data_IF_946283998941
#
_entry.id   IF_946283998941
#
_cell.length_a   1.000
_cell.length_b   1.000
_cell.length_c   1.000
_cell.angle_alpha   90.00
_cell.angle_beta   90.00
_cell.angle_gamma   90.00
#
_symmetry.space_group_name_H-M   'P 1'
#
loop_
_entity.id
_entity.type
_entity.pdbx_description
1 polymer ?
#
# COMPACT_ATOMS: atom_id res chain seq x y z
N UNK A 1 0.61 7.56 -11.34
CA UNK A 1 1.67 8.58 -11.36
C UNK A 1 0.48 9.66 -9.73
N UNK A 2 0.99 10.75 -9.44
CA UNK A 2 0.62 11.48 -8.59
C UNK A 2 -0.73 11.80 -9.04
N UNK A 3 -1.95 11.72 -9.56
CA UNK A 3 -2.89 11.75 -9.56
C UNK A 3 -3.78 10.64 -8.74
N UNK A 4 -2.87 9.53 -8.98
CA UNK A 4 -3.54 8.09 -8.24
C UNK A 4 -2.95 7.84 -7.01
N UNK A 5 -1.48 8.49 -6.61
CA UNK A 5 -1.04 8.61 -5.06
C UNK A 5 -2.22 9.55 -4.32
N UNK A 6 -2.59 10.92 -4.80
CA UNK A 6 -2.98 11.99 -4.11
C UNK A 6 -4.64 11.09 -3.91
N UNK A 7 -5.22 10.11 -4.66
CA UNK A 7 -6.56 9.45 -4.46
C UNK A 7 -6.73 8.70 -3.79
N UNK A 8 -5.43 7.87 -3.60
CA UNK A 8 -5.21 6.47 -2.52
C UNK A 8 -4.97 7.52 -1.22
N UNK A 9 -4.40 8.62 -0.75
CA UNK A 9 -3.84 9.01 0.21
C UNK A 9 -5.48 9.94 0.58
N UNK A 10 -6.00 10.52 -0.15
CA UNK A 10 -7.48 10.92 0.39
C UNK A 10 -8.43 10.06 0.89
N UNK A 11 -8.81 8.86 -0.01
CA UNK A 11 -9.00 7.28 0.58
C UNK A 11 -9.13 7.23 1.89
N UNK A 12 -7.44 7.07 2.19
CA UNK A 12 -7.29 6.76 3.76
C UNK A 12 -7.14 7.79 4.74
N UNK A 13 -7.05 8.96 4.27
CA UNK A 13 -7.39 9.91 5.05
C UNK A 13 -9.23 10.13 5.97
N UNK A 14 -9.86 9.64 4.72
CA UNK A 14 -11.60 9.46 4.87
C UNK A 14 -11.72 8.65 5.60
N UNK A 15 -10.71 7.36 5.56
CA UNK A 15 -11.20 6.00 6.47
C UNK A 15 -10.18 6.66 8.05
N UNK A 16 -9.23 7.14 8.14
CA UNK A 16 -8.56 7.54 9.91
C UNK A 16 -9.60 8.66 10.29
N UNK A 17 -10.31 9.44 9.34
CA UNK A 17 -11.20 10.32 9.87
C UNK A 17 -12.30 9.80 10.66
N UNK A 18 -12.80 8.77 9.77
CA UNK A 18 -14.14 7.65 10.14
C UNK A 18 -13.62 6.82 11.74
N UNK A 19 -12.35 6.45 11.48
CA UNK A 19 -12.11 5.56 12.79
C UNK A 19 -11.64 6.10 13.69
N UNK A 20 -11.50 7.81 13.69
CA UNK A 20 -11.01 8.34 14.67
C UNK A 20 -9.22 8.82 14.49
N UNK A 21 -8.62 7.80 13.98
CA UNK A 21 -7.07 7.76 14.17
C UNK A 21 -6.38 9.45 13.29
N UNK A 22 -6.31 9.45 14.43
CA UNK A 22 -5.12 11.14 14.30
C UNK A 22 -3.89 11.00 13.25
N UNK A 23 -3.91 10.88 11.83
CA UNK A 23 -2.45 10.80 11.51
C UNK A 23 -3.10 11.44 9.88
N UNK A 24 -2.47 12.22 9.20
CA UNK A 24 -2.87 12.63 7.81
C UNK A 24 -1.36 12.62 7.00
N UNK A 25 -1.94 11.04 6.21
CA UNK A 25 -1.67 10.90 5.08
C UNK A 25 -0.87 11.87 3.69
N UNK A 26 0.30 11.88 3.61
CA UNK A 26 0.56 12.67 2.52
C UNK A 26 1.24 12.03 1.60
N UNK A 27 1.46 12.67 -0.18
CA UNK A 27 2.41 11.85 -0.84
C UNK A 27 4.06 12.18 -0.43
N UNK A 28 4.69 11.08 -0.77
CA UNK A 28 6.12 10.98 -0.55
C UNK A 28 6.97 11.75 -1.27
N UNK A 29 7.24 13.30 -1.38
CA UNK A 29 7.72 13.99 -2.56
C UNK A 29 9.07 14.04 -2.76
N UNK A 30 9.80 13.54 -1.69
CA UNK A 30 11.56 13.13 -1.69
C UNK A 30 11.52 12.01 -2.20
N UNK A 31 11.27 10.97 -2.86
CA UNK A 31 10.73 9.91 -3.65
C UNK A 31 11.65 10.38 -5.28
N UNK A 32 11.16 11.34 -5.51
CA UNK A 32 12.20 11.92 -6.22
C UNK A 32 13.31 12.16 -6.40
N UNK A 33 14.05 12.18 -5.16
CA UNK A 33 15.32 12.34 -4.73
C UNK A 33 16.07 11.19 -4.24
N UNK A 34 15.34 10.56 -3.56
CA UNK A 34 15.71 8.66 -2.84
C UNK A 34 14.62 7.86 -3.23
N UNK A 35 15.05 7.19 -4.41
CA UNK A 35 14.42 6.32 -4.51
C UNK A 35 13.78 5.32 -3.87
N UNK A 36 14.20 4.90 -2.40
CA UNK A 36 13.98 3.98 -1.67
C UNK A 36 12.79 4.18 -0.51
N UNK A 37 12.02 5.75 -0.84
CA UNK A 37 10.81 6.07 0.08
C UNK A 37 9.65 5.16 -0.08
N UNK A 38 9.44 4.88 -1.25
CA UNK A 38 8.30 4.48 -1.78
C UNK A 38 7.31 5.33 -2.00
N UNK A 39 6.16 5.23 -2.16
CA UNK A 39 5.09 6.66 -2.58
C UNK A 39 4.48 7.20 -1.57
N UNK A 40 4.10 6.66 -0.73
CA UNK A 40 3.29 6.79 0.78
C UNK A 40 3.84 6.30 1.56
N UNK A 41 3.81 6.82 2.82
CA UNK A 41 4.11 6.36 3.99
C UNK A 41 2.79 6.61 5.16
N UNK A 42 2.62 5.26 5.73
CA UNK A 42 1.48 5.54 7.02
C UNK A 42 2.44 4.40 8.00
N UNK A 43 1.71 5.23 9.12
CA UNK A 43 2.17 4.32 10.67
C UNK A 43 2.41 2.81 10.37
N UNK A 44 3.35 2.55 10.14
CA UNK A 44 4.14 0.75 10.04
C UNK A 44 3.75 0.26 8.62
N UNK A 45 3.90 0.80 7.35
CA UNK A 45 3.35 0.92 6.07
C UNK A 45 4.16 1.54 5.27
N UNK A 46 4.86 0.76 4.10
CA UNK A 46 5.40 1.33 2.90
C UNK A 46 4.50 1.63 2.08
N UNK A 47 3.76 2.09 1.01
CA UNK A 47 2.68 1.67 -0.25
C UNK A 47 3.79 1.99 -1.34
N UNK A 48 3.54 1.18 -2.61
CA UNK A 48 3.61 1.82 -3.62
C UNK A 48 2.42 1.71 -4.52
N UNK A 49 2.59 2.41 -5.41
CA UNK A 49 0.68 2.82 -6.13
C UNK A 49 1.05 3.11 -7.47
N UNK A 50 0.41 1.75 -8.22
CA UNK A 50 0.79 1.34 -9.56
C UNK A 50 -0.83 2.04 -10.39
N UNK A 51 -0.21 2.81 -11.76
CA UNK A 51 -1.98 3.25 -12.45
C UNK A 51 -1.70 3.27 -13.81
N UNK A 52 -2.26 2.02 -14.19
CA UNK A 52 -1.71 1.89 -15.91
C UNK A 52 -3.73 1.76 -16.62
N UNK A 53 -3.72 2.35 -17.78
CA UNK A 53 -4.68 1.60 -18.38
C UNK A 53 -5.40 0.28 -19.15
N UNK A 54 -4.58 -0.32 -19.34
CA UNK A 54 -4.41 -1.86 -19.28
C UNK A 54 -4.00 -2.79 -18.89
N UNK A 55 -4.48 -4.35 -18.48
CA UNK A 55 -3.56 -5.00 -17.66
C UNK A 55 -4.86 -5.74 -16.79
N UNK A 56 -4.61 -6.77 -15.72
CA UNK A 56 -5.81 -7.53 -15.17
C UNK A 56 -4.41 -7.50 -13.50
N UNK A 57 -3.71 -7.66 -13.85
CA UNK A 57 -3.00 -8.28 -12.36
C UNK A 57 -2.34 -7.34 -12.47
N UNK A 58 -0.91 -7.50 -10.84
CA UNK A 58 0.18 -7.06 -10.61
C UNK A 58 1.59 -7.20 -11.36
N UNK A 59 2.55 -6.74 -11.51
CA UNK A 59 3.50 -7.68 -12.01
C UNK A 59 4.72 -7.66 -11.23
N UNK A 60 5.25 -8.87 -10.86
CA UNK A 60 6.36 -9.17 -10.03
C UNK A 60 7.35 -8.02 -9.62
N UNK A 61 7.66 -7.17 -10.51
CA UNK A 61 8.74 -6.15 -10.16
C UNK A 61 8.20 -5.13 -9.33
N UNK A 62 6.95 -4.92 -9.10
CA UNK A 62 6.34 -3.87 -9.01
C UNK A 62 6.29 -3.80 -7.57
N UNK A 63 6.32 -5.48 -7.00
CA UNK A 63 6.11 -6.26 -5.75
C UNK A 63 7.78 -6.55 -5.03
N UNK A 64 8.37 -6.42 -5.99
CA UNK A 64 10.08 -6.21 -5.63
C UNK A 64 10.24 -5.14 -5.01
N UNK A 65 9.84 -3.89 -5.61
CA UNK A 65 10.20 -2.55 -5.85
C UNK A 65 9.77 -2.17 -4.05
N UNK A 66 8.57 -2.70 -3.72
CA UNK A 66 7.91 -2.14 -2.90
C UNK A 66 8.86 -2.83 -1.50
N UNK A 67 9.03 -4.00 -1.51
CA UNK A 67 9.52 -4.83 -0.55
C UNK A 67 10.93 -4.20 -0.67
N UNK A 68 12.01 -3.50 -1.15
CA UNK A 68 13.26 -3.29 -1.20
C UNK A 68 13.15 -1.71 -0.84
N UNK A 69 11.66 -1.07 -0.95
CA UNK A 69 11.70 0.48 -0.40
C UNK A 69 11.38 0.40 1.45
N UNK A 70 10.84 -0.94 1.78
CA UNK A 70 9.98 -1.11 2.83
C UNK A 70 10.66 -1.07 4.17
N UNK A 71 11.94 -1.09 4.38
CA UNK A 71 12.39 -1.40 6.02
C UNK A 71 11.87 -2.62 6.70
N UNK A 72 12.03 -2.10 7.34
CA UNK A 72 10.84 -2.79 8.94
C UNK A 72 9.67 -2.66 8.50
N UNK A 73 9.09 -2.12 7.76
CA UNK A 73 7.77 -1.37 7.69
C UNK A 73 7.06 -2.48 6.58
N UNK A 74 5.40 -2.75 6.53
CA UNK A 74 5.15 -3.75 5.71
C UNK A 74 4.54 -3.39 4.23
N UNK A 75 5.07 -3.79 3.65
CA UNK A 75 5.06 -2.99 1.81
C UNK A 75 3.65 -3.52 1.27
N UNK A 76 3.24 -2.50 0.97
CA UNK A 76 1.97 -2.30 0.29
C UNK A 76 2.00 -2.12 -0.99
N UNK A 77 1.33 -3.25 -1.97
CA UNK A 77 1.58 -2.32 -3.27
C UNK A 77 -0.16 -2.23 -3.63
N UNK A 78 -0.56 -1.35 -4.23
CA UNK A 78 -1.52 -0.92 -4.31
C UNK A 78 -1.56 -0.71 -5.93
N UNK A 79 -2.68 -1.08 -6.78
CA UNK A 79 -2.73 -0.83 -8.50
C UNK A 79 -4.07 -0.93 -8.45
N UNK A 80 -4.30 -0.30 -10.25
CA UNK A 80 -5.90 0.20 -10.72
C UNK A 80 -5.15 0.07 -12.17
N UNK A 81 -6.09 -1.05 -12.50
CA UNK A 81 -6.38 -0.56 -14.33
C UNK A 81 -7.74 0.36 -14.33
N UNK A 82 -7.99 0.65 -15.35
CA UNK A 82 -9.09 1.24 -16.42
C UNK A 82 -10.36 0.36 -16.09
N UNK A 83 -11.69 0.89 -15.62
CA UNK A 83 -12.49 -0.31 -15.61
C UNK A 83 -12.17 -1.41 -14.92
N UNK A 84 -11.57 -1.28 -13.81
CA UNK A 84 -11.13 -2.24 -12.57
C UNK A 84 -11.02 -1.67 -11.41
N UNK A 85 -11.49 -2.67 -10.17
CA UNK A 85 -11.37 -1.98 -8.81
C UNK A 85 -9.55 -1.67 -8.68
N UNK A 86 -9.65 -1.19 -7.40
CA UNK A 86 -8.41 -1.11 -6.61
C UNK A 86 -8.15 -2.27 -6.06
N UNK A 87 -7.01 -2.81 -6.12
CA UNK A 87 -6.58 -4.21 -5.45
C UNK A 87 -4.95 -3.49 -4.66
N UNK A 88 -5.30 -4.45 -3.38
CA UNK A 88 -4.21 -4.54 -2.49
C UNK A 88 -3.61 -5.70 -2.68
N UNK A 89 -2.04 -5.43 -2.06
CA UNK A 89 -1.23 -6.58 -1.97
C UNK A 89 -0.42 -6.69 -1.19
N UNK A 90 -0.24 -7.51 0.18
CA UNK A 90 0.05 -7.37 1.42
C UNK A 90 1.05 -9.08 1.46
N UNK A 91 1.97 -8.92 2.60
CA UNK A 91 2.02 -10.03 3.05
C UNK A 91 1.39 -10.46 3.88
N UNK A 92 1.64 -11.95 3.49
CA UNK A 92 0.21 -12.69 4.46
C UNK A 92 0.74 -12.52 5.65
N UNK A 93 1.83 -12.24 6.65
CA UNK A 93 2.55 -12.10 7.99
C UNK A 93 1.85 -11.10 8.71
N UNK A 94 1.43 -10.09 7.64
CA UNK A 94 0.80 -8.77 8.34
C UNK A 94 -0.10 -8.93 9.13
N UNK A 95 -0.83 -10.12 8.20
CA UNK A 95 -2.32 -10.17 8.77
C UNK A 95 -2.47 -11.58 9.80
N UNK A 96 -1.15 -11.79 10.04
CA UNK A 96 -1.58 -13.04 11.36
C UNK A 96 -0.21 -12.56 12.50
N UNK A 97 -0.25 -13.25 13.84
CA UNK A 97 0.52 -12.79 14.57
C UNK A 97 1.51 -14.09 14.24
N UNK A 98 2.43 -13.85 13.19
CA UNK A 98 3.65 -14.66 13.05
C UNK A 98 5.08 -14.08 13.67
N UNK A 99 6.04 -14.89 13.78
CA UNK A 99 7.24 -14.79 14.20
C UNK A 99 8.22 -14.64 12.41
N UNK A 100 7.78 -15.23 11.62
CA UNK A 100 8.07 -14.88 10.09
C UNK A 100 7.63 -14.33 9.39
N UNK A 101 8.59 -12.82 8.60
CA UNK A 101 8.00 -12.14 7.52
C UNK A 101 8.64 -12.46 6.52
N UNK A 102 8.02 -13.11 5.83
CA UNK A 102 8.48 -13.93 4.93
C UNK A 102 7.49 -13.54 3.57
N UNK A 103 8.00 -11.92 2.84
CA UNK A 103 7.50 -11.18 1.77
C UNK A 103 6.84 -11.92 0.64
N UNK A 104 7.61 -13.39 0.40
CA UNK A 104 7.48 -14.04 -1.08
C UNK A 104 6.03 -14.78 -0.66
N UNK A 105 4.86 -14.69 0.56
CA UNK A 105 3.75 -15.36 0.44
C UNK A 105 2.95 -14.15 0.88
N UNK A 106 1.82 -13.64 -0.45
CA UNK A 106 1.07 -12.71 -0.62
C UNK A 106 0.05 -12.61 -0.29
N UNK A 107 -0.67 -11.76 -0.21
CA UNK A 107 -2.33 -11.84 0.26
C UNK A 107 -2.84 -10.58 -0.64
N UNK A 108 -3.72 -10.88 -1.80
CA UNK A 108 -4.54 -9.84 -2.42
C UNK A 108 -6.06 -9.93 -2.35
N UNK A 109 -6.23 -8.47 -1.47
CA UNK A 109 -7.32 -7.58 -0.86
C UNK A 109 -8.31 -6.74 -1.87
N UNK A 110 -9.70 -6.54 -1.88
CA UNK A 110 -10.12 -5.15 -1.96
C UNK A 110 -9.54 -4.43 -1.39
N UNK A 111 -9.67 -3.18 -1.80
CA UNK A 111 -9.24 -1.68 -1.22
C UNK A 111 -9.87 -1.48 0.27
N UNK A 112 -11.03 -1.54 0.36
CA UNK A 112 -11.88 -1.90 1.81
C UNK A 112 -11.16 -3.11 2.86
N UNK A 113 -11.62 -4.06 2.33
CA UNK A 113 -10.76 -5.51 2.95
C UNK A 113 -9.26 -4.88 3.86
N UNK A 114 -8.70 -4.26 2.46
CA UNK A 114 -7.03 -3.91 3.02
C UNK A 114 -7.09 -2.75 4.48
N UNK A 115 -8.49 -2.51 4.01
CA UNK A 115 -8.43 -0.75 5.31
C UNK A 115 -8.83 -1.74 6.08
N UNK A 116 -10.14 -2.78 6.76
CA UNK A 116 -10.44 -3.30 7.56
C UNK A 116 -9.48 -4.07 8.18
N UNK A 117 -8.84 -4.99 7.60
CA UNK A 117 -7.90 -6.27 8.15
C UNK A 117 -7.00 -6.33 8.24
N UNK A 118 -6.70 -5.73 7.07
CA UNK A 118 -4.75 -5.12 7.34
C UNK A 118 -4.18 -4.09 8.11
N UNK A 119 -4.92 -2.70 7.61
CA UNK A 119 -4.04 -1.67 8.03
C UNK A 119 -4.53 -1.20 9.36
N UNK A 120 -6.00 -1.69 9.61
CA UNK A 120 -6.55 -1.02 10.98
C UNK A 120 -5.92 -2.20 12.09
N UNK A 121 -5.85 -3.33 11.47
CA UNK A 121 -4.91 -4.47 12.91
C UNK A 121 -3.17 -3.95 13.04
N UNK A 122 -2.61 -3.21 11.79
CA UNK A 122 -1.56 -2.77 12.26
C UNK A 122 -0.88 -1.32 12.19
N UNK A 123 -2.08 -0.55 12.67
CA UNK A 123 -2.22 1.31 13.10
C UNK A 123 -1.66 1.12 14.85
#
# INVERSE_FOLDING_TARGET
>A
GASFEREIANLINRYFDEIGYDYKVKRNLEQYQEKDLGDLNIPNHTLECKRYASGNWYKEEWWKQVCGACGDTIPVLIWKYNHQPIRVCVPLWSMLEMGIRDNSITVVLTFDNWLSYELAYNL
#
